data_IF_934175138483
#
_entry.id   IF_934175138483
#
_cell.length_a   1.000
_cell.length_b   1.000
_cell.length_c   1.000
_cell.angle_alpha   90.00
_cell.angle_beta   90.00
_cell.angle_gamma   90.00
#
_symmetry.space_group_name_H-M   'P 1'
#
loop_
_entity.id
_entity.type
_entity.pdbx_description
1 polymer ?
#
# COMPACT_ATOMS: atom_id res chain seq x y z
N UNK A 1 -20.30 -1.63 -73.00
CA UNK A 1 -20.95 -0.54 -73.20
C UNK A 1 -20.32 0.48 -72.11
N UNK A 2 -19.75 1.84 -72.53
CA UNK A 2 -19.75 2.93 -71.93
C UNK A 2 -19.33 3.64 -70.33
N UNK A 3 -18.85 4.26 -70.12
CA UNK A 3 -17.83 5.67 -70.47
C UNK A 3 -17.31 6.13 -69.20
N UNK A 4 -15.94 6.11 -69.11
CA UNK A 4 -15.05 6.99 -68.99
C UNK A 4 -15.52 8.38 -68.82
N UNK A 5 -15.03 9.02 -67.24
CA UNK A 5 -14.38 10.63 -67.23
C UNK A 5 -13.69 10.07 -66.03
N UNK A 6 -12.52 10.83 -66.04
CA UNK A 6 -11.74 11.17 -65.37
C UNK A 6 -12.49 12.70 -65.03
N UNK A 7 -11.72 12.76 -63.68
CA UNK A 7 -11.45 14.21 -63.00
C UNK A 7 -10.43 14.33 -62.28
N UNK A 8 -9.33 14.41 -63.13
CA UNK A 8 -7.91 15.00 -62.04
C UNK A 8 -8.14 16.38 -61.31
N UNK A 9 -8.42 16.38 -60.25
CA UNK A 9 -7.75 17.56 -59.36
C UNK A 9 -6.60 17.71 -58.44
N UNK A 10 -5.86 18.14 -58.77
CA UNK A 10 -4.88 18.75 -57.85
C UNK A 10 -5.22 19.42 -56.95
N UNK A 11 -4.98 19.54 -55.31
CA UNK A 11 -5.08 20.28 -54.41
C UNK A 11 -3.63 20.04 -53.96
N UNK A 12 -3.08 21.11 -54.03
CA UNK A 12 -2.20 21.58 -53.38
C UNK A 12 -2.32 22.23 -52.08
N UNK A 13 -2.32 21.64 -50.81
CA UNK A 13 -2.77 22.24 -49.89
C UNK A 13 -1.15 22.84 -48.59
N UNK A 14 -0.71 23.87 -48.90
CA UNK A 14 0.39 24.74 -48.07
C UNK A 14 0.46 23.49 -46.63
N UNK A 15 1.41 22.85 -46.39
CA UNK A 15 1.98 22.48 -45.19
C UNK A 15 2.74 23.47 -44.13
N UNK A 16 1.93 24.27 -43.70
CA UNK A 16 2.05 25.17 -42.61
C UNK A 16 2.50 24.52 -41.41
N UNK A 17 3.84 24.45 -41.09
CA UNK A 17 4.70 24.28 -40.16
C UNK A 17 4.06 24.92 -38.90
N UNK A 18 3.11 24.81 -38.25
CA UNK A 18 2.94 25.62 -36.85
C UNK A 18 3.60 24.79 -35.82
N UNK A 19 5.09 24.74 -35.58
CA UNK A 19 5.79 24.74 -34.23
C UNK A 19 5.06 25.39 -33.17
N UNK A 20 4.58 24.86 -32.78
CA UNK A 20 3.87 25.15 -31.16
C UNK A 20 4.01 24.37 -30.44
N UNK A 21 4.62 23.98 -28.78
CA UNK A 21 4.68 23.94 -28.00
C UNK A 21 4.31 22.69 -27.24
N UNK A 22 5.33 22.14 -27.21
CA UNK A 22 5.51 20.59 -26.37
C UNK A 22 6.08 20.76 -25.77
N UNK A 23 5.79 21.67 -24.39
CA UNK A 23 6.12 21.88 -23.75
C UNK A 23 5.84 22.25 -22.00
N UNK A 24 4.33 21.36 -21.92
CA UNK A 24 3.22 21.35 -20.25
C UNK A 24 2.99 20.17 -20.28
N UNK A 25 2.78 18.81 -20.46
CA UNK A 25 2.72 17.67 -19.94
C UNK A 25 3.38 16.97 -18.64
N UNK A 26 4.32 17.35 -18.57
CA UNK A 26 5.58 17.01 -17.80
C UNK A 26 5.15 17.23 -16.53
N UNK A 27 4.80 18.64 -16.14
CA UNK A 27 4.02 18.87 -14.39
C UNK A 27 2.55 18.62 -14.46
N UNK A 28 1.81 18.04 -15.14
CA UNK A 28 0.73 17.47 -14.57
C UNK A 28 0.63 16.36 -14.36
N UNK A 29 1.35 15.37 -14.75
CA UNK A 29 1.86 13.87 -14.22
C UNK A 29 2.24 13.78 -12.97
N UNK A 30 3.23 14.64 -12.62
CA UNK A 30 4.25 14.65 -11.85
C UNK A 30 3.29 14.88 -10.04
N UNK A 31 2.11 15.48 -10.68
CA UNK A 31 1.06 16.30 -9.46
C UNK A 31 -0.33 15.35 -9.03
N UNK A 32 -0.79 14.08 -9.91
CA UNK A 32 -1.13 13.23 -10.38
C UNK A 32 -0.60 12.47 -9.23
N UNK A 33 0.13 11.51 -9.85
CA UNK A 33 1.14 10.70 -9.03
C UNK A 33 1.63 11.01 -7.39
N UNK A 34 1.64 12.12 -7.27
CA UNK A 34 2.00 12.48 -5.84
C UNK A 34 -0.06 12.89 -4.79
N UNK A 35 -0.65 12.96 -5.66
CA UNK A 35 -1.95 13.02 -4.99
C UNK A 35 -2.77 11.85 -4.30
N UNK A 36 -2.07 10.75 -5.14
CA UNK A 36 -2.33 9.44 -4.34
C UNK A 36 -1.80 8.14 -4.01
N UNK A 37 -0.58 9.36 -3.14
CA UNK A 37 0.45 8.45 -2.10
C UNK A 37 -0.22 8.45 -0.88
N UNK A 38 -0.95 7.06 -0.39
CA UNK A 38 -1.15 6.50 0.99
C UNK A 38 -0.17 6.75 1.67
N UNK A 39 -0.34 8.06 2.75
CA UNK A 39 0.30 7.96 3.78
C UNK A 39 0.64 7.19 5.24
N UNK A 40 1.28 6.47 5.40
CA UNK A 40 1.30 5.56 6.28
C UNK A 40 2.37 5.68 7.27
N UNK A 41 1.13 5.30 8.65
CA UNK A 41 1.20 5.54 9.70
C UNK A 41 1.71 4.67 10.59
N UNK A 42 2.48 4.48 11.71
CA UNK A 42 3.12 3.61 12.58
C UNK A 42 2.00 3.43 13.68
N UNK A 43 1.60 2.00 13.95
CA UNK A 43 0.90 1.96 15.47
C UNK A 43 1.61 0.57 16.19
N UNK A 44 1.29 0.81 17.17
CA UNK A 44 1.28 0.01 18.55
C UNK A 44 0.17 -1.03 18.22
N UNK A 45 -0.11 -2.02 18.21
CA UNK A 45 -1.08 -2.91 18.67
C UNK A 45 -1.00 -4.19 19.63
N UNK A 46 -1.83 -3.96 20.54
CA UNK A 46 -2.11 -4.50 21.91
C UNK A 46 -3.07 -5.80 21.76
N UNK A 47 -2.72 -7.01 21.97
CA UNK A 47 -3.26 -8.20 21.89
C UNK A 47 -3.19 -9.03 23.28
N UNK A 48 -4.73 -9.27 23.52
CA UNK A 48 -4.55 -10.61 24.85
C UNK A 48 -4.87 -11.58 24.05
N UNK A 49 -4.18 -12.95 24.35
CA UNK A 49 -4.44 -14.43 23.99
C UNK A 49 -4.78 -14.80 25.52
N UNK A 50 -6.10 -15.47 26.10
CA UNK A 50 -6.55 -15.82 27.20
C UNK A 50 -5.81 -17.14 27.33
N UNK A 51 -5.52 -17.92 26.15
CA UNK A 51 -5.22 -19.09 26.53
C UNK A 51 -3.53 -19.59 25.68
N UNK A 52 -3.00 -18.16 25.57
CA UNK A 52 -1.40 -17.97 25.27
C UNK A 52 -1.77 -17.72 23.57
N UNK A 53 -0.47 -17.74 23.02
CA UNK A 53 -0.24 -17.48 21.31
C UNK A 53 0.47 -18.92 21.40
N UNK A 54 0.14 -19.61 20.83
CA UNK A 54 1.08 -20.60 20.47
C UNK A 54 1.12 -20.77 18.77
N UNK A 55 2.55 -19.87 18.31
CA UNK A 55 2.74 -20.41 16.64
C UNK A 55 4.07 -21.12 17.10
N UNK A 56 4.18 -22.15 16.36
CA UNK A 56 5.47 -22.69 15.83
C UNK A 56 6.61 -22.73 15.83
N UNK A 57 7.37 -22.87 15.93
CA UNK A 57 8.72 -22.60 15.30
C UNK A 57 9.06 -23.61 14.35
N UNK A 58 8.56 -23.90 13.31
CA UNK A 58 8.61 -24.55 11.79
C UNK A 58 7.69 -24.34 10.81
N UNK A 59 7.72 -25.18 9.92
CA UNK A 59 6.78 -24.66 8.61
C UNK A 59 5.08 -24.59 9.28
N UNK A 60 4.52 -25.04 9.99
CA UNK A 60 3.35 -24.75 10.22
C UNK A 60 3.58 -23.39 10.72
N UNK A 61 4.22 -22.64 11.49
CA UNK A 61 3.95 -21.51 12.21
C UNK A 61 4.24 -20.46 11.06
N UNK A 62 5.62 -20.73 10.18
CA UNK A 62 5.80 -20.02 9.04
C UNK A 62 4.53 -19.90 8.07
N UNK A 63 4.13 -21.18 8.02
CA UNK A 63 2.64 -21.16 6.79
C UNK A 63 1.47 -20.27 7.35
N UNK A 64 1.36 -19.83 8.80
CA UNK A 64 0.35 -19.14 9.71
C UNK A 64 0.72 -17.66 9.37
N UNK A 65 1.93 -17.51 9.61
CA UNK A 65 2.44 -15.76 9.99
C UNK A 65 2.53 -15.45 8.27
N UNK A 66 2.85 -16.12 7.15
CA UNK A 66 2.99 -16.07 5.73
C UNK A 66 1.39 -15.33 5.41
N UNK A 67 0.58 -16.11 6.08
CA UNK A 67 -1.36 -16.30 5.92
C UNK A 67 -1.47 -14.50 6.42
N UNK A 68 -1.05 -14.53 7.73
CA UNK A 68 -1.30 -13.43 8.20
C UNK A 68 -0.65 -11.77 6.93
N UNK A 69 0.25 -12.20 6.72
CA UNK A 69 0.84 -11.09 6.07
C UNK A 69 0.30 -10.93 4.85
N UNK A 70 -0.17 -12.05 4.18
CA UNK A 70 -0.91 -11.80 2.63
C UNK A 70 -2.16 -11.21 2.83
N UNK A 71 -3.23 -12.02 4.28
CA UNK A 71 -4.26 -10.70 4.24
C UNK A 71 -4.10 -9.25 5.08
N UNK A 72 -2.91 -9.03 5.54
CA UNK A 72 -2.57 -7.90 6.19
C UNK A 72 -2.69 -6.73 4.75
N UNK A 73 -2.20 -7.55 4.01
CA UNK A 73 -1.62 -6.61 2.24
C UNK A 73 -2.73 -6.03 1.72
N UNK A 74 -4.16 -6.94 1.40
CA UNK A 74 -5.16 -6.37 1.15
C UNK A 74 -6.01 -5.11 1.96
N UNK A 75 -5.13 -4.86 2.96
CA UNK A 75 -5.77 -3.77 3.51
C UNK A 75 -4.46 -2.73 3.88
N UNK A 76 -3.34 -2.88 2.93
CA UNK A 76 -1.81 -1.70 3.14
C UNK A 76 -1.63 -1.90 4.63
N UNK A 77 -1.97 -3.01 5.32
CA UNK A 77 -1.20 -3.07 6.41
C UNK A 77 -0.37 -3.81 6.39
N UNK A 78 1.31 -3.30 6.63
CA UNK A 78 2.82 -4.42 7.16
C UNK A 78 2.63 -4.13 8.32
N UNK A 79 3.12 -5.67 8.57
CA UNK A 79 3.50 -6.29 9.95
C UNK A 79 5.04 -6.47 9.74
N UNK A 80 5.61 -5.30 10.89
CA UNK A 80 6.61 -4.85 11.18
C UNK A 80 7.42 -6.06 12.01
N UNK A 81 7.00 -5.86 12.78
CA UNK A 81 7.72 -7.02 14.41
C UNK A 81 6.37 -7.14 15.38
N UNK A 82 6.67 -8.12 15.88
CA UNK A 82 5.94 -8.22 17.43
C UNK A 82 7.14 -8.75 18.32
N UNK A 83 6.58 -7.99 19.83
CA UNK A 83 7.29 -8.61 21.17
C UNK A 83 6.05 -9.57 21.65
N UNK A 84 6.25 -10.48 21.83
CA UNK A 84 5.53 -11.31 23.00
C UNK A 84 5.72 -11.09 24.33
N UNK A 85 4.84 -11.29 25.11
CA UNK A 85 5.09 -11.79 26.53
C UNK A 85 5.71 -13.23 27.26
N UNK A 86 6.45 -13.16 28.26
CA UNK A 86 6.85 -14.39 28.13
C UNK A 86 6.27 -15.47 28.66
N UNK A 87 4.86 -15.14 29.21
CA UNK A 87 3.87 -15.60 29.59
C UNK A 87 2.70 -16.23 28.18
N UNK A 88 3.10 -15.99 26.98
CA UNK A 88 2.48 -15.57 25.95
C UNK A 88 1.11 -15.41 26.00
N UNK A 89 0.59 -14.76 26.78
CA UNK A 89 -0.94 -14.10 26.94
C UNK A 89 -1.34 -12.58 26.41
N UNK A 90 0.02 -11.89 26.18
CA UNK A 90 0.19 -10.70 25.43
C UNK A 90 1.53 -10.49 24.15
N UNK A 91 0.71 -9.77 23.36
CA UNK A 91 1.33 -9.42 22.17
C UNK A 91 1.55 -7.70 22.43
N UNK A 92 2.38 -7.34 21.77
CA UNK A 92 2.87 -5.84 21.67
C UNK A 92 3.05 -6.16 19.76
N UNK A 93 2.41 -5.43 19.00
CA UNK A 93 2.83 -6.16 17.45
C UNK A 93 2.91 -4.08 17.01
N UNK A 94 3.87 -4.05 16.31
CA UNK A 94 4.29 -3.01 15.41
C UNK A 94 3.58 -3.07 14.05
N UNK A 95 2.68 -2.15 13.52
CA UNK A 95 2.03 -2.43 12.36
C UNK A 95 2.38 -0.79 11.49
N UNK A 96 2.33 -1.05 10.23
CA UNK A 96 2.70 0.33 9.36
C UNK A 96 1.18 -0.29 8.59
N UNK A 97 0.33 1.03 8.43
CA UNK A 97 -0.60 0.82 7.81
C UNK A 97 -1.17 2.46 7.43
N UNK A 98 -2.40 2.62 6.55
CA UNK A 98 -3.13 4.12 6.23
C UNK A 98 -3.96 4.65 7.21
N UNK A 99 -4.76 3.82 8.32
CA UNK A 99 -5.18 3.90 9.34
C UNK A 99 -5.33 2.83 10.32
N UNK A 100 -5.85 2.97 11.76
CA UNK A 100 -5.96 2.27 12.90
C UNK A 100 -7.59 1.22 12.05
N UNK A 101 -8.14 1.67 11.60
CA UNK A 101 -9.54 1.22 11.09
C UNK A 101 -9.02 0.03 9.88
N UNK A 102 -7.69 0.24 9.06
CA UNK A 102 -7.34 -0.94 8.15
C UNK A 102 -6.68 -1.89 9.00
N UNK A 103 -6.35 -1.59 10.03
CA UNK A 103 -5.63 -2.57 11.06
C UNK A 103 -6.58 -3.17 11.66
N UNK A 104 -7.70 -2.61 12.33
CA UNK A 104 -8.76 -3.25 12.79
C UNK A 104 -9.77 -4.68 11.87
N UNK A 105 -9.34 -4.01 10.66
CA UNK A 105 -10.17 -5.26 8.92
C UNK A 105 -9.25 -6.06 9.10
N UNK A 106 -8.07 -5.95 8.87
CA UNK A 106 -7.13 -6.75 8.82
C UNK A 106 -6.93 -7.90 9.92
N UNK A 107 -6.96 -7.61 11.24
CA UNK A 107 -7.25 -8.21 12.40
C UNK A 107 -8.16 -9.35 12.40
N UNK A 108 -9.72 -8.29 12.27
CA UNK A 108 -10.87 -9.66 12.03
C UNK A 108 -10.89 -10.57 10.91
N UNK A 109 -10.17 -10.32 9.87
CA UNK A 109 -9.87 -11.22 8.60
C UNK A 109 -8.73 -12.63 9.04
N UNK A 110 -7.96 -12.22 9.96
CA UNK A 110 -6.70 -13.15 10.38
C UNK A 110 -7.63 -13.51 11.95
N UNK A 111 -8.46 -13.37 12.36
CA UNK A 111 -9.46 -14.14 13.55
C UNK A 111 -8.21 -13.71 14.60
N UNK A 112 -7.72 -12.43 15.05
CA UNK A 112 -6.73 -11.87 16.03
C UNK A 112 -7.81 -10.97 16.76
N UNK A 113 -7.75 -11.43 18.01
CA UNK A 113 -7.93 -9.84 18.65
C UNK A 113 -7.18 -8.42 18.89
N UNK A 114 -8.49 -7.61 19.21
CA UNK A 114 -7.40 -6.55 19.17
C UNK A 114 -7.98 -5.78 20.48
N UNK A 115 -6.77 -5.55 21.26
CA UNK A 115 -7.27 -4.57 22.47
C UNK A 115 -6.78 -3.11 22.71
N UNK A 116 -6.38 -2.56 22.11
CA UNK A 116 -5.63 -1.21 22.23
C UNK A 116 -5.37 -1.04 20.79
N UNK A 117 -4.97 -0.32 19.81
CA UNK A 117 -4.44 0.33 18.81
C UNK A 117 -3.63 1.54 19.41
N UNK A 118 -2.48 2.12 19.14
CA UNK A 118 -2.10 3.56 19.61
C UNK A 118 -1.10 3.70 18.17
N UNK A 119 -1.55 4.64 17.83
CA UNK A 119 -0.48 5.46 16.96
C UNK A 119 1.08 6.02 17.59
N UNK A 120 2.13 5.61 16.98
CA UNK A 120 3.27 6.07 17.39
C UNK A 120 4.25 6.89 16.37
N UNK A 121 5.51 7.44 16.74
CA UNK A 121 6.68 7.82 16.23
C UNK A 121 7.92 7.01 16.63
N UNK A 122 8.57 6.42 15.97
CA UNK A 122 9.82 6.46 16.10
C UNK A 122 10.73 7.50 16.95
N UNK A 123 11.14 6.95 18.21
CA UNK A 123 12.29 7.78 18.84
C UNK A 123 13.71 7.02 19.11
N UNK A 124 14.62 6.95 18.10
CA UNK A 124 15.55 6.75 18.11
C UNK A 124 16.72 7.29 18.72
N UNK A 125 17.58 6.92 20.01
CA UNK A 125 18.54 7.46 20.79
C UNK A 125 19.87 7.58 19.74
N UNK A 126 19.93 7.00 18.64
CA UNK A 126 20.99 7.28 17.45
C UNK A 126 21.29 8.02 16.38
N UNK A 127 19.54 8.85 16.72
CA UNK A 127 19.73 9.61 15.48
C UNK A 127 20.42 11.41 16.05
N UNK A 128 20.75 11.48 17.35
CA UNK A 128 20.84 12.60 18.04
C UNK A 128 22.46 12.24 18.32
N UNK A 129 23.45 11.72 17.21
CA UNK A 129 24.52 11.93 17.91
C UNK A 129 25.08 12.71 16.67
#
# INVERSE_FOLDING_TARGET
>A
MKYIFSFLLLFAVSFLFVTSGFSQEKSSEKNQVEKNKVVMHRYVVERIFPNGLNIPINNVGKDICTGVVSNNAEDQVTWVQSYVSEDKKKTFCIYDAPSAAAIRKAAKQNKLPVDKITEVSVLDPYFYK
#
